data_IF_133436513948
#
_entry.id   IF_133436513948
#
_cell.length_a   1.000
_cell.length_b   1.000
_cell.length_c   1.000
_cell.angle_alpha   90.00
_cell.angle_beta   90.00
_cell.angle_gamma   90.00
#
_symmetry.space_group_name_H-M   'P 1'
#
loop_
_entity.id
_entity.type
_entity.pdbx_description
1 polymer ?
#
# COMPACT_ATOMS: atom_id res chain seq x y z
N UNK A 1 -13.56 -31.46 5.20
CA UNK A 1 -13.34 -30.93 4.51
C UNK A 1 -11.97 -31.05 4.27
N UNK A 2 -12.02 -31.30 2.87
CA UNK A 2 -10.34 -31.66 2.33
C UNK A 2 -10.02 -30.56 1.69
N UNK A 3 -8.78 -30.47 1.89
CA UNK A 3 -8.41 -28.68 1.52
C UNK A 3 -6.36 -29.12 1.37
N UNK A 4 -5.51 -28.71 0.17
CA UNK A 4 -4.64 -28.95 0.18
C UNK A 4 -3.61 -27.97 -0.28
N UNK A 5 -2.41 -27.69 -0.71
CA UNK A 5 -1.94 -26.86 -1.36
C UNK A 5 -2.72 -26.32 -2.21
N UNK A 6 -2.29 -25.26 -3.09
CA UNK A 6 -2.68 -24.51 -4.45
C UNK A 6 -1.55 -25.24 -5.02
N UNK A 7 -1.99 -25.33 -6.71
CA UNK A 7 -0.70 -25.89 -7.50
C UNK A 7 -1.48 -24.98 -8.71
N UNK A 8 0.03 -23.94 -8.87
CA UNK A 8 -0.14 -23.58 -9.94
C UNK A 8 -1.00 -24.33 -11.76
N UNK A 9 -0.29 -25.43 -11.63
CA UNK A 9 -0.84 -26.15 -12.84
C UNK A 9 -2.41 -26.34 -13.15
N UNK A 10 -2.86 -26.76 -12.02
CA UNK A 10 -3.95 -27.46 -11.86
C UNK A 10 -5.08 -26.68 -11.59
N UNK A 11 -4.48 -25.16 -10.59
CA UNK A 11 -5.59 -24.51 -10.05
C UNK A 11 -5.50 -23.10 -10.19
N UNK A 12 -4.81 -22.86 -11.65
CA UNK A 12 -4.39 -21.46 -11.94
C UNK A 12 -5.84 -21.32 -12.68
N UNK A 13 -6.40 -22.07 -13.54
CA UNK A 13 -7.66 -21.88 -14.50
C UNK A 13 -9.01 -21.59 -13.35
N UNK A 14 -8.87 -22.42 -12.65
CA UNK A 14 -10.00 -22.07 -11.13
C UNK A 14 -9.76 -20.93 -10.55
N UNK A 15 -8.80 -20.72 -10.33
CA UNK A 15 -8.43 -19.24 -9.16
C UNK A 15 -9.05 -18.27 -10.22
N UNK A 16 -8.84 -17.94 -11.49
CA UNK A 16 -8.89 -17.04 -12.71
C UNK A 16 -10.36 -17.20 -12.64
N UNK A 17 -10.93 -17.81 -12.91
CA UNK A 17 -12.33 -18.11 -12.98
C UNK A 17 -13.15 -17.40 -11.35
N UNK A 18 -12.46 -17.81 -10.56
CA UNK A 18 -13.31 -17.55 -9.02
C UNK A 18 -13.49 -15.88 -8.84
N UNK A 19 -11.87 -15.31 -9.31
CA UNK A 19 -11.88 -13.84 -9.49
C UNK A 19 -12.52 -13.08 -10.21
N UNK A 20 -12.89 -13.71 -11.31
CA UNK A 20 -13.76 -12.93 -12.51
C UNK A 20 -15.24 -12.90 -11.80
N UNK A 21 -15.50 -14.29 -11.42
CA UNK A 21 -16.81 -13.93 -10.42
C UNK A 21 -17.18 -13.13 -9.44
N UNK A 22 -16.01 -13.27 -8.34
CA UNK A 22 -16.09 -12.09 -7.71
C UNK A 22 -15.92 -10.64 -7.57
N UNK A 23 -15.74 -11.03 -9.09
CA UNK A 23 -15.43 -9.21 -9.76
C UNK A 23 -14.35 -8.35 -9.21
N UNK A 24 -13.09 -9.30 -8.78
CA UNK A 24 -11.62 -8.94 -8.64
C UNK A 24 -10.80 -9.21 -9.80
N UNK A 25 -11.15 -9.18 -11.05
CA UNK A 25 -10.52 -9.49 -12.06
C UNK A 25 -11.18 -9.00 -13.30
N UNK A 26 -10.98 -8.00 -13.90
CA UNK A 26 -12.09 -7.32 -14.90
C UNK A 26 -11.52 -7.68 -16.81
N UNK A 27 -10.35 -7.76 -16.35
CA UNK A 27 -9.43 -7.70 -17.78
C UNK A 27 -8.30 -9.14 -17.63
N UNK A 28 -8.17 -9.42 -19.03
CA UNK A 28 -7.13 -10.65 -18.59
C UNK A 28 -6.12 -10.56 -18.64
N UNK A 29 -5.86 -10.51 -17.32
CA UNK A 29 -3.94 -10.44 -16.89
C UNK A 29 -3.82 -11.95 -16.12
N UNK A 30 -4.03 -12.77 -16.61
CA UNK A 30 -3.34 -14.07 -16.43
C UNK A 30 -2.09 -13.96 -15.61
N UNK A 31 -1.47 -13.49 -16.24
CA UNK A 31 0.63 -13.74 -16.12
C UNK A 31 0.37 -12.48 -14.44
N UNK A 32 -0.54 -11.55 -14.39
CA UNK A 32 -0.41 -11.02 -13.28
C UNK A 32 -0.59 -11.53 -11.93
N UNK A 33 -2.15 -12.78 -11.84
CA UNK A 33 -2.59 -13.40 -11.30
C UNK A 33 -1.10 -13.76 -10.93
N UNK A 34 -0.72 -15.17 -11.33
CA UNK A 34 0.43 -16.06 -11.80
C UNK A 34 1.78 -15.02 -10.23
N UNK A 35 1.86 -14.02 -11.06
CA UNK A 35 2.96 -13.22 -9.66
C UNK A 35 2.26 -12.43 -8.90
N UNK A 36 1.14 -12.61 -8.65
CA UNK A 36 0.45 -12.22 -7.07
C UNK A 36 0.61 -13.87 -6.59
N UNK A 37 -0.18 -14.61 -7.41
CA UNK A 37 0.26 -16.17 -6.51
C UNK A 37 1.59 -16.47 -5.84
N UNK A 38 2.61 -16.08 -6.74
CA UNK A 38 3.69 -16.43 -6.61
C UNK A 38 4.16 -15.49 -5.34
N UNK A 39 3.86 -13.96 -5.48
CA UNK A 39 4.01 -13.14 -4.26
C UNK A 39 3.38 -13.59 -2.75
N UNK A 40 2.81 -14.64 -3.21
CA UNK A 40 1.95 -15.01 -1.56
C UNK A 40 2.58 -16.08 -1.25
N UNK A 41 3.47 -16.24 -1.77
CA UNK A 41 4.43 -17.76 -1.66
C UNK A 41 3.57 -19.01 -1.88
N UNK A 42 1.82 -18.92 -2.27
CA UNK A 42 1.38 -20.31 -2.21
C UNK A 42 -0.20 -19.57 -1.38
N UNK A 43 -0.80 -21.04 -1.56
CA UNK A 43 -1.82 -20.92 -0.46
C UNK A 43 -2.72 -22.51 -0.37
N UNK A 44 -3.49 -22.71 -0.57
CA UNK A 44 -4.47 -23.87 0.12
C UNK A 44 -5.74 -23.65 -0.74
N UNK A 45 -6.15 -24.20 -1.24
CA UNK A 45 -7.82 -24.49 -1.96
C UNK A 45 -8.38 -25.67 -1.16
N UNK A 46 -10.00 -25.31 -1.26
CA UNK A 46 -11.09 -26.81 -1.26
C UNK A 46 -11.50 -26.82 -2.35
N UNK A 47 -11.96 -27.91 -2.21
CA UNK A 47 -12.57 -28.73 -3.66
C UNK A 47 -13.67 -29.15 -3.96
N UNK A 48 -14.71 -28.84 -4.73
CA UNK A 48 -16.29 -29.08 -5.06
C UNK A 48 -16.00 -29.49 -6.07
N UNK A 49 -17.02 -31.27 -6.24
CA UNK A 49 -16.88 -31.96 -7.71
C UNK A 49 -15.18 -31.83 -8.26
N UNK A 50 -14.68 -31.71 -7.78
CA UNK A 50 -13.35 -32.09 -8.50
C UNK A 50 -12.63 -31.03 -9.22
N UNK A 51 -13.43 -29.63 -8.69
CA UNK A 51 -12.63 -28.40 -9.16
C UNK A 51 -12.48 -27.38 -7.64
N UNK A 52 -11.45 -27.00 -7.99
CA UNK A 52 -11.11 -25.88 -6.75
C UNK A 52 -11.47 -24.85 -6.62
N UNK A 53 -12.74 -24.44 -5.56
CA UNK A 53 -13.76 -23.66 -5.35
C UNK A 53 -13.65 -22.42 -4.39
N UNK A 54 -12.76 -23.02 -3.56
CA UNK A 54 -12.25 -22.05 -2.63
C UNK A 54 -10.65 -21.68 -2.84
N UNK A 55 -10.05 -20.68 -2.28
CA UNK A 55 -8.74 -20.44 -2.24
C UNK A 55 -8.18 -19.06 -1.67
N UNK A 56 -7.48 -19.58 -0.32
CA UNK A 56 -7.05 -18.62 0.77
C UNK A 56 -5.08 -18.86 0.22
N UNK A 57 -4.45 -17.25 -0.02
CA UNK A 57 -3.72 -17.19 0.00
C UNK A 57 -2.81 -16.68 1.22
N UNK A 58 -1.71 -16.58 1.45
CA UNK A 58 -0.33 -16.15 2.59
C UNK A 58 0.25 -15.15 1.84
N UNK A 59 1.21 -14.32 2.83
CA UNK A 59 2.50 -14.09 2.17
C UNK A 59 3.09 -13.75 3.66
N UNK A 60 4.14 -14.20 3.59
CA UNK A 60 5.22 -13.68 4.59
C UNK A 60 5.81 -12.52 4.62
N UNK A 61 6.22 -12.00 6.34
CA UNK A 61 6.78 -11.15 6.81
C UNK A 61 6.98 -10.89 7.23
N UNK A 62 7.08 -9.34 8.46
CA UNK A 62 7.17 -9.43 10.20
C UNK A 62 6.41 -7.99 10.16
N UNK A 63 6.05 -8.03 11.64
CA UNK A 63 5.51 -6.74 11.75
C UNK A 63 6.58 -6.75 12.90
N UNK A 64 6.49 -5.02 12.75
CA UNK A 64 6.91 -3.98 13.98
C UNK A 64 5.82 -3.84 15.25
N UNK A 65 6.30 -4.49 16.45
CA UNK A 65 5.66 -4.35 17.30
C UNK A 65 6.48 -3.44 18.51
N UNK A 66 6.06 -2.40 18.95
CA UNK A 66 7.04 -1.63 19.56
C UNK A 66 7.92 -1.97 19.10
N UNK A 67 9.04 -1.99 19.98
CA UNK A 67 11.04 -1.90 19.45
C UNK A 67 11.08 -3.61 19.01
N UNK A 68 10.49 -4.50 19.03
CA UNK A 68 10.18 -5.41 18.06
C UNK A 68 9.95 -5.79 16.90
N UNK A 69 10.38 -7.26 16.13
CA UNK A 69 9.66 -7.65 14.95
C UNK A 69 9.43 -9.06 15.05
N UNK A 70 7.71 -9.21 15.05
CA UNK A 70 7.39 -10.60 15.33
C UNK A 70 7.45 -11.22 13.65
N UNK A 71 7.36 -12.32 13.44
CA UNK A 71 6.86 -13.10 12.43
C UNK A 71 5.54 -12.77 11.92
N UNK A 72 5.62 -12.66 10.76
CA UNK A 72 4.34 -12.28 10.60
C UNK A 72 3.49 -12.87 9.23
N UNK A 73 2.62 -13.46 8.81
CA UNK A 73 1.81 -13.98 7.84
C UNK A 73 0.52 -13.05 7.52
N UNK A 74 0.82 -12.71 6.49
CA UNK A 74 -0.58 -11.93 5.76
C UNK A 74 -1.23 -12.65 5.16
N UNK A 75 -2.66 -13.24 5.72
CA UNK A 75 -4.11 -14.06 5.61
C UNK A 75 -4.60 -12.84 4.26
N UNK A 76 -4.63 -13.40 2.96
CA UNK A 76 -4.68 -12.38 1.44
C UNK A 76 -5.92 -13.59 0.70
N UNK A 77 -6.22 -12.96 -0.07
CA UNK A 77 -7.11 -13.63 -2.05
C UNK A 77 -7.99 -14.52 -1.09
N UNK A 78 -8.81 -14.34 -0.11
CA UNK A 78 -9.74 -15.14 0.26
C UNK A 78 -10.95 -15.03 -0.31
N UNK A 79 -11.31 -16.27 -1.27
CA UNK A 79 -12.29 -16.09 -2.76
C UNK A 79 -12.58 -17.78 -2.64
N UNK A 80 -14.57 -17.35 -2.72
CA UNK A 80 -14.97 -18.74 -3.19
C UNK A 80 -15.81 -18.25 -4.11
N UNK A 81 -16.05 -19.18 -5.22
CA UNK A 81 -16.88 -19.17 -6.04
C UNK A 81 -18.34 -19.41 -5.67
N UNK A 82 -19.27 -18.87 -7.01
CA UNK A 82 -20.54 -18.97 -6.85
C UNK A 82 -21.48 -20.17 -6.21
N UNK A 83 -20.76 -21.54 -6.95
CA UNK A 83 -21.16 -22.23 -6.84
C UNK A 83 -21.14 -23.12 -5.44
N UNK A 84 -20.16 -22.57 -4.57
CA UNK A 84 -19.55 -22.88 -3.17
C UNK A 84 -19.71 -22.36 -1.70
N UNK A 85 -20.63 -21.11 -2.44
CA UNK A 85 -20.82 -20.22 -1.14
C UNK A 85 -21.87 -20.57 -0.43
N UNK A 86 -21.79 -20.29 1.10
CA UNK A 86 -22.56 -20.82 2.00
C UNK A 86 -22.76 -22.50 2.67
N UNK A 87 -21.03 -23.10 2.14
CA UNK A 87 -20.89 -24.19 1.82
C UNK A 87 -19.75 -24.22 3.69
N UNK A 88 -19.48 -22.75 4.24
CA UNK A 88 -18.71 -22.55 4.88
C UNK A 88 -17.08 -22.90 4.51
N UNK A 89 -16.66 -22.94 3.26
CA UNK A 89 -15.12 -23.26 3.24
C UNK A 89 -14.25 -22.21 3.75
N UNK A 90 -14.94 -21.06 3.06
CA UNK A 90 -13.97 -20.08 3.22
C UNK A 90 -13.29 -19.74 4.56
N UNK A 91 -14.86 -19.99 5.58
CA UNK A 91 -13.99 -19.92 7.06
C UNK A 91 -13.20 -20.76 7.75
N UNK A 92 -13.47 -22.02 6.86
CA UNK A 92 -12.90 -23.56 7.44
C UNK A 92 -11.52 -23.24 6.58
N UNK A 93 -11.30 -22.98 5.75
CA UNK A 93 -9.87 -22.81 5.01
C UNK A 93 -8.97 -21.76 5.22
N UNK A 94 -9.47 -20.73 5.54
CA UNK A 94 -8.75 -19.52 6.81
C UNK A 94 -8.54 -19.92 7.85
N UNK A 95 -8.99 -20.26 8.58
CA UNK A 95 -8.50 -20.86 10.06
C UNK A 95 -7.81 -22.30 9.73
N UNK A 96 -7.77 -23.52 8.75
CA UNK A 96 -6.92 -23.98 8.41
C UNK A 96 -5.19 -23.27 8.30
N UNK A 97 -5.36 -22.38 6.85
CA UNK A 97 -4.18 -21.81 6.48
C UNK A 97 -3.46 -20.92 7.87
N UNK A 98 -4.13 -20.26 8.71
CA UNK A 98 -3.72 -19.53 9.72
C UNK A 98 -3.17 -20.83 10.57
N UNK A 99 -3.59 -21.84 10.94
CA UNK A 99 -2.86 -23.06 11.77
C UNK A 99 -1.55 -23.33 11.21
N UNK A 100 -1.66 -22.95 9.71
CA UNK A 100 -0.26 -23.87 8.81
C UNK A 100 0.80 -22.63 9.24
N UNK A 101 0.26 -21.64 8.88
CA UNK A 101 1.13 -20.33 9.36
C UNK A 101 2.02 -20.46 10.96
N UNK A 102 0.75 -20.18 11.46
CA UNK A 102 1.62 -20.99 13.57
C UNK A 102 2.11 -22.16 13.94
N UNK A 103 2.08 -23.02 13.04
CA UNK A 103 3.09 -24.16 12.72
C UNK A 103 4.50 -23.88 12.59
N UNK A 104 4.33 -22.98 11.21
CA UNK A 104 5.43 -22.57 10.19
C UNK A 104 6.53 -21.41 10.87
N UNK A 105 5.65 -21.31 12.04
CA UNK A 105 6.22 -19.87 12.74
C UNK A 105 5.91 -18.53 13.05
N UNK A 106 4.61 -18.10 12.30
CA UNK A 106 3.74 -17.06 12.20
C UNK A 106 3.70 -16.85 14.00
N UNK A 107 4.00 -15.79 14.12
CA UNK A 107 3.97 -15.05 15.47
C UNK A 107 1.94 -14.44 15.76
N UNK A 108 2.03 -13.63 14.35
CA UNK A 108 1.09 -12.68 14.33
C UNK A 108 0.21 -13.04 12.74
N UNK A 109 -0.73 -12.62 12.81
CA UNK A 109 -1.25 -13.31 10.90
C UNK A 109 -1.85 -11.90 10.99
N UNK A 110 -2.38 -11.15 10.00
CA UNK A 110 -3.22 -10.32 9.82
C UNK A 110 -3.81 -10.21 8.33
N UNK A 111 -5.07 -9.45 7.91
CA UNK A 111 -5.65 -9.89 6.37
C UNK A 111 -6.27 -8.10 6.21
N UNK A 112 -6.82 -7.54 4.69
CA UNK A 112 -7.22 -7.54 4.45
C UNK A 112 -9.05 -7.49 4.65
N UNK A 113 -9.72 -6.69 5.94
CA UNK A 113 -11.32 -7.44 5.89
C UNK A 113 -12.26 -6.43 5.33
N UNK A 114 -12.74 -7.80 4.53
CA UNK A 114 -14.06 -7.69 4.01
C UNK A 114 -15.35 -7.37 4.77
N UNK A 115 -15.55 -8.04 5.64
CA UNK A 115 -16.64 -8.38 6.33
C UNK A 115 -16.29 -8.52 7.64
N UNK A 116 -16.19 -7.70 8.63
CA UNK A 116 -15.52 -7.83 10.32
C UNK A 116 -16.59 -8.81 10.94
N UNK A 117 -17.72 -9.69 11.19
CA UNK A 117 -18.79 -10.44 11.78
C UNK A 117 -17.86 -12.26 11.49
N UNK A 118 -17.19 -12.12 10.03
CA UNK A 118 -16.82 -12.96 9.75
C UNK A 118 -15.41 -13.79 9.96
N UNK A 119 -14.76 -12.42 10.05
CA UNK A 119 -12.97 -12.93 10.63
C UNK A 119 -12.59 -12.83 12.55
N UNK A 120 -13.80 -11.93 12.61
CA UNK A 120 -14.46 -12.25 14.35
C UNK A 120 -14.35 -13.25 14.55
N UNK A 121 -15.22 -14.39 14.03
CA UNK A 121 -15.33 -15.65 14.33
C UNK A 121 -14.10 -16.23 14.23
N UNK A 122 -12.69 -16.20 13.62
CA UNK A 122 -11.59 -16.84 13.41
C UNK A 122 -10.70 -16.56 14.07
N UNK A 123 -11.00 -15.22 15.62
CA UNK A 123 -10.10 -14.51 16.23
C UNK A 123 -9.48 -13.65 15.35
N UNK A 124 -9.99 -12.67 14.77
CA UNK A 124 -9.43 -11.37 14.33
C UNK A 124 -9.62 -10.47 14.43
N UNK A 125 -9.23 -9.44 15.25
CA UNK A 125 -9.56 -8.48 15.51
C UNK A 125 -9.05 -7.31 15.09
N UNK A 126 -9.77 -5.85 14.80
CA UNK A 126 -9.31 -4.59 14.10
C UNK A 126 -8.10 -3.85 14.34
N UNK A 127 -7.15 -3.71 13.26
CA UNK A 127 -5.97 -3.74 13.25
C UNK A 127 -5.33 -2.14 13.54
N UNK A 128 -4.69 -1.20 13.12
CA UNK A 128 -3.89 -0.09 13.30
C UNK A 128 -5.29 0.69 12.43
N UNK A 129 -5.40 1.96 12.77
CA UNK A 129 -6.45 2.88 11.85
C UNK A 129 -5.51 3.24 10.40
N UNK A 130 -6.42 3.59 9.48
CA UNK A 130 -5.70 3.70 8.35
C UNK A 130 -5.99 5.46 8.67
N UNK A 131 -5.47 6.48 8.33
CA UNK A 131 -5.60 7.82 8.67
C UNK A 131 -5.74 8.17 7.19
N UNK A 132 -6.97 9.40 6.70
CA UNK A 132 -6.77 9.80 5.35
C UNK A 132 -6.85 11.11 5.64
N UNK A 133 -5.68 11.92 5.19
CA UNK A 133 -5.32 13.54 5.17
C UNK A 133 -5.37 14.15 4.13
N UNK A 134 -6.42 14.91 3.60
CA UNK A 134 -6.46 16.00 2.32
C UNK A 134 -5.50 17.72 2.91
N UNK A 135 -4.82 18.17 2.54
CA UNK A 135 -4.25 19.48 2.36
C UNK A 135 -3.66 20.14 1.10
N UNK A 136 -4.21 21.41 1.04
CA UNK A 136 -4.24 22.22 0.15
C UNK A 136 -2.22 22.17 -0.05
N UNK A 137 -1.45 21.95 -0.84
CA UNK A 137 -0.26 21.69 -1.18
C UNK A 137 1.05 23.15 -0.37
N UNK A 138 -0.35 24.20 -1.12
CA UNK A 138 0.32 25.43 -1.35
C UNK A 138 0.38 26.00 0.72
N UNK A 139 -0.17 24.83 1.41
CA UNK A 139 -0.59 25.62 2.63
C UNK A 139 1.03 24.83 3.49
N UNK A 140 1.84 23.70 2.79
CA UNK A 140 2.80 23.81 3.57
C UNK A 140 3.98 24.66 3.87
N UNK A 141 4.44 24.59 4.88
CA UNK A 141 5.83 25.45 5.29
C UNK A 141 7.08 24.47 5.38
N UNK A 142 7.74 23.79 4.44
CA UNK A 142 8.80 22.79 4.52
C UNK A 142 9.76 23.62 3.89
N UNK A 143 10.58 24.24 4.68
CA UNK A 143 12.03 25.13 4.36
C UNK A 143 13.19 24.41 4.34
N UNK A 144 13.14 23.73 3.60
CA UNK A 144 14.69 22.71 3.27
C UNK A 144 14.60 22.41 1.26
N UNK A 145 15.48 22.61 1.01
CA UNK A 145 15.84 22.40 -0.72
C UNK A 145 15.64 21.01 -0.99
N UNK A 146 15.51 20.69 -1.97
CA UNK A 146 15.28 19.58 -2.55
C UNK A 146 16.25 19.30 -3.93
N UNK A 147 16.53 17.88 -3.67
CA UNK A 147 17.36 17.71 -5.31
C UNK A 147 16.44 17.05 -6.50
N UNK A 148 16.87 17.30 -7.75
CA UNK A 148 16.54 16.49 -8.48
C UNK A 148 16.14 15.16 -8.76
N UNK A 149 14.77 15.01 -8.45
CA UNK A 149 14.31 13.61 -8.73
C UNK A 149 14.37 12.60 -9.67
N UNK A 150 14.82 11.48 -9.97
CA UNK A 150 14.83 10.57 -10.60
C UNK A 150 13.36 9.94 -10.64
N UNK A 151 12.81 10.09 -11.93
CA UNK A 151 11.76 8.89 -12.64
C UNK A 151 11.55 7.80 -12.40
N UNK A 152 10.20 7.26 -11.67
CA UNK A 152 9.98 6.07 -10.91
C UNK A 152 8.86 5.38 -11.91
N UNK A 153 8.54 4.13 -12.44
CA UNK A 153 7.55 3.56 -13.05
C UNK A 153 7.28 2.65 -12.22
N UNK A 154 6.29 1.47 -13.02
CA UNK A 154 5.87 0.18 -12.21
C UNK A 154 7.14 -0.55 -12.34
N UNK A 155 8.00 -0.34 -13.67
CA UNK A 155 9.06 -1.36 -13.97
C UNK A 155 10.17 -1.72 -12.62
N UNK A 156 10.32 -0.11 -12.33
CA UNK A 156 10.96 -0.09 -10.88
C UNK A 156 10.54 -0.98 -9.92
N UNK A 157 9.81 -1.86 -9.87
CA UNK A 157 8.84 -2.25 -8.76
C UNK A 157 9.43 -2.96 -7.48
N UNK A 158 10.59 -3.54 -8.09
CA UNK A 158 12.26 -4.64 -7.17
C UNK A 158 12.97 -3.70 -6.51
N UNK A 159 13.16 -2.64 -6.84
CA UNK A 159 13.93 -1.09 -6.31
C UNK A 159 13.20 -0.49 -5.53
N UNK A 160 12.00 -0.40 -5.65
CA UNK A 160 10.52 0.10 -4.82
C UNK A 160 10.76 -0.37 -3.20
N UNK A 161 10.20 -1.50 -3.60
CA UNK A 161 10.00 -2.91 -2.90
C UNK A 161 11.47 -2.75 -1.55
N UNK A 162 12.56 -3.31 -2.59
CA UNK A 162 13.60 -2.76 -1.99
C UNK A 162 13.77 -1.14 -0.49
N UNK A 163 13.34 -0.41 -1.12
CA UNK A 163 13.54 0.59 -0.51
C UNK A 163 12.25 0.83 0.46
N UNK A 164 10.88 0.36 0.49
CA UNK A 164 10.07 -0.01 1.43
C UNK A 164 10.68 -1.01 2.45
N UNK A 165 11.19 -1.94 2.20
CA UNK A 165 11.41 -2.52 3.49
C UNK A 165 12.43 -2.11 4.34
N UNK A 166 13.43 -1.31 3.65
CA UNK A 166 14.29 0.18 4.80
C UNK A 166 13.82 1.03 5.11
N UNK A 167 12.39 1.24 4.66
CA UNK A 167 11.79 2.54 5.62
C UNK A 167 11.28 2.09 6.68
N UNK A 168 11.80 3.94 7.22
CA UNK A 168 11.43 4.10 8.64
C UNK A 168 9.81 3.34 9.08
N UNK A 169 10.44 2.58 10.00
CA UNK A 169 9.27 1.68 10.50
C UNK A 169 8.56 2.02 12.50
N UNK A 170 7.29 1.85 12.14
CA UNK A 170 7.01 2.43 13.28
C UNK A 170 6.18 1.35 14.26
N UNK A 171 6.06 1.66 15.04
CA UNK A 171 4.74 0.45 15.54
C UNK A 171 3.56 0.35 14.81
N UNK A 172 3.16 -1.01 14.64
CA UNK A 172 2.24 -1.80 13.56
C UNK A 172 2.62 -1.62 12.01
N UNK A 173 3.52 -1.07 11.68
CA UNK A 173 4.37 -0.87 10.48
C UNK A 173 4.43 -3.22 10.16
N UNK A 174 4.05 -3.10 8.99
CA UNK A 174 4.03 -4.38 8.34
C UNK A 174 5.23 -4.61 6.93
N UNK A 175 5.99 -5.96 6.96
CA UNK A 175 6.76 -5.69 5.97
C UNK A 175 6.18 -6.86 5.23
N UNK A 176 6.26 -6.87 4.18
CA UNK A 176 5.77 -8.16 3.01
C UNK A 176 7.23 -8.79 2.32
N UNK A 177 7.64 -9.68 2.43
CA UNK A 177 9.10 -9.87 1.88
C UNK A 177 9.36 -10.46 0.60
N UNK A 178 8.09 -11.06 -0.37
CA UNK A 178 7.95 -10.95 -1.68
C UNK A 178 7.60 -9.81 -2.50
N UNK A 179 9.13 -9.44 -3.59
CA UNK A 179 8.53 -8.32 -3.93
C UNK A 179 7.88 -7.83 -4.93
N UNK A 180 7.15 -8.58 -5.31
CA UNK A 180 5.69 -9.36 -6.46
C UNK A 180 4.45 -8.29 -5.60
N UNK A 181 4.59 -8.55 -4.17
CA UNK A 181 3.73 -7.32 -3.42
C UNK A 181 3.63 -6.51 -4.18
N UNK A 182 4.90 -5.66 -4.47
CA UNK A 182 5.09 -4.37 -4.54
C UNK A 182 4.52 -4.43 -6.16
N UNK A 183 4.89 -5.51 -7.07
CA UNK A 183 4.54 -4.99 -8.10
C UNK A 183 2.96 -5.30 -8.41
N UNK A 184 2.28 -6.26 -7.59
CA UNK A 184 0.82 -6.47 -7.89
C UNK A 184 -0.09 -5.16 -6.99
N UNK A 185 0.23 -4.67 -6.13
CA UNK A 185 -0.23 -2.96 -5.63
C UNK A 185 0.15 -2.04 -6.49
N UNK A 186 1.40 -2.05 -7.53
CA UNK A 186 1.44 -1.03 -8.36
C UNK A 186 0.62 -0.64 -9.76
N UNK A 187 0.31 -2.42 -10.42
CA UNK A 187 -0.48 -2.77 -11.09
C UNK A 187 -1.53 -2.66 -10.94
N UNK A 188 -2.51 -3.16 -9.72
CA UNK A 188 -3.55 -3.54 -9.81
C UNK A 188 -4.48 -1.99 -9.38
N UNK A 189 -3.53 -1.41 -9.10
CA UNK A 189 -4.02 0.16 -8.67
C UNK A 189 -4.14 1.11 -9.55
N UNK A 190 -4.05 0.78 -10.61
CA UNK A 190 -3.95 1.18 -12.52
C UNK A 190 -2.81 2.06 -12.38
N UNK A 191 -1.54 1.60 -12.20
CA UNK A 191 -0.18 2.14 -12.54
C UNK A 191 0.29 3.84 -12.24
N UNK A 192 1.08 4.49 -12.56
CA UNK A 192 1.36 5.49 -11.81
C UNK A 192 2.95 5.90 -12.11
N UNK A 193 3.16 7.15 -11.30
CA UNK A 193 4.43 7.59 -11.33
C UNK A 193 5.01 7.55 -10.14
N UNK A 194 6.34 7.47 -9.84
CA UNK A 194 7.20 7.76 -8.97
C UNK A 194 8.45 8.99 -9.32
N UNK A 195 8.78 9.59 -7.86
CA UNK A 195 9.79 10.74 -8.16
C UNK A 195 10.65 9.69 -6.85
N UNK A 196 11.87 9.87 -6.91
CA UNK A 196 12.79 9.31 -5.79
C UNK A 196 14.33 9.79 -5.74
N UNK A 197 15.02 9.39 -4.96
CA UNK A 197 16.64 10.01 -4.87
C UNK A 197 17.11 8.29 -4.00
N UNK A 198 18.44 8.46 -4.68
CA UNK A 198 19.35 7.70 -4.83
C UNK A 198 20.19 8.30 -3.59
N UNK A 199 20.63 7.17 -2.55
CA UNK A 199 21.62 7.64 -1.42
C UNK A 199 23.51 7.93 -2.43
N UNK A 200 23.46 8.37 -2.02
CA UNK A 200 24.98 9.15 -2.30
C UNK A 200 25.85 7.87 -1.97
N UNK A 201 26.11 6.71 -1.01
CA UNK A 201 27.35 5.96 -0.67
C UNK A 201 26.86 4.88 -1.31
N UNK A 202 25.78 4.71 -1.59
CA UNK A 202 25.62 3.23 -2.37
C UNK A 202 25.19 3.15 -3.52
N UNK A 203 24.07 4.34 -3.91
CA UNK A 203 23.25 4.34 -5.48
C UNK A 203 22.04 3.67 -5.09
N UNK A 204 21.82 3.07 -4.41
CA UNK A 204 20.33 2.49 -3.88
C UNK A 204 19.46 3.95 -3.66
N UNK A 205 18.13 3.27 -4.16
CA UNK A 205 16.91 4.18 -3.85
C UNK A 205 16.73 4.17 -2.54
N UNK A 206 16.70 5.67 -1.98
CA UNK A 206 16.92 5.76 -0.26
C UNK A 206 15.46 6.44 -0.13
N UNK A 207 14.49 7.16 -0.90
CA UNK A 207 13.66 7.68 -0.74
C UNK A 207 12.60 7.56 -2.01
N UNK A 208 11.55 7.93 -1.41
CA UNK A 208 10.38 8.19 -3.07
C UNK A 208 9.32 8.31 -2.59
N UNK A 209 8.66 8.98 -3.49
CA UNK A 209 7.04 9.43 -3.36
C UNK A 209 6.37 8.97 -5.01
N UNK A 210 5.52 7.94 -4.58
CA UNK A 210 4.91 7.10 -5.74
C UNK A 210 3.39 7.71 -5.85
N UNK A 211 2.94 8.19 -6.57
CA UNK A 211 1.34 8.88 -6.85
C UNK A 211 0.63 7.98 -8.12
N UNK A 212 -0.62 8.13 -7.61
CA UNK A 212 -1.43 7.06 -8.64
C UNK A 212 -1.91 7.75 -9.65
N UNK A 213 -2.06 6.97 -11.02
CA UNK A 213 -2.75 7.66 -12.32
C UNK A 213 -4.25 7.85 -12.25
N UNK A 214 -4.61 8.83 -11.19
CA UNK A 214 -5.94 9.14 -11.33
C UNK A 214 -6.04 9.89 -12.78
N UNK A 215 -7.08 9.77 -13.62
CA UNK A 215 -7.45 10.45 -14.38
C UNK A 215 -8.31 11.93 -14.83
N UNK A 216 -8.00 12.22 -13.35
CA UNK A 216 -9.17 13.63 -12.99
C UNK A 216 -7.99 14.76 -13.44
N UNK A 217 -8.77 15.30 -14.46
CA UNK A 217 -7.83 16.50 -15.05
C UNK A 217 -7.77 18.00 -13.84
N UNK A 218 -8.46 17.55 -12.99
CA UNK A 218 -8.88 18.72 -11.74
C UNK A 218 -8.66 18.51 -10.21
N UNK A 219 -7.40 17.16 -9.88
CA UNK A 219 -7.27 16.63 -9.03
C UNK A 219 -8.26 16.02 -7.92
N UNK A 220 -7.74 15.50 -7.08
CA UNK A 220 -6.41 16.02 -6.11
C UNK A 220 -5.53 14.87 -6.64
N UNK A 221 -4.23 15.77 -6.62
CA UNK A 221 -2.91 14.18 -6.73
C UNK A 221 -2.87 13.53 -5.42
N UNK A 222 -3.10 11.96 -5.78
CA UNK A 222 -3.03 10.79 -5.27
C UNK A 222 -2.03 10.50 -4.74
N UNK A 223 -1.46 10.62 -3.12
CA UNK A 223 -0.07 9.97 -3.00
C UNK A 223 -0.37 8.82 -2.31
N UNK A 224 0.48 7.73 -2.76
CA UNK A 224 0.13 6.41 -2.80
C UNK A 224 1.39 5.46 -1.87
N UNK A 225 2.31 6.27 -2.38
CA UNK A 225 3.63 5.49 -1.26
C UNK A 225 4.41 7.21 -1.20
N UNK A 226 4.83 7.20 0.19
CA UNK A 226 5.91 8.19 0.98
C UNK A 226 6.87 7.35 1.71
N UNK A 227 7.97 6.79 1.13
CA UNK A 227 8.52 5.59 1.44
C UNK A 227 10.04 7.07 1.93
N UNK A 228 10.96 6.72 3.33
CA UNK A 228 11.90 7.47 3.40
C UNK A 228 12.10 6.39 4.99
N UNK A 229 13.36 6.80 5.32
CA UNK A 229 13.99 6.68 6.52
C UNK A 229 14.72 7.00 7.87
N UNK A 230 14.52 8.70 6.96
CA UNK A 230 14.50 10.04 8.53
C UNK A 230 14.06 11.03 8.42
N UNK A 231 13.74 11.90 8.99
CA UNK A 231 13.44 12.57 8.91
C UNK A 231 13.67 13.77 7.35
N UNK A 232 14.98 14.03 7.14
CA UNK A 232 15.54 14.63 6.60
C UNK A 232 14.86 14.64 4.94
N UNK A 233 15.02 13.37 4.87
CA UNK A 233 14.50 12.42 3.49
C UNK A 233 12.72 12.66 3.43
N UNK A 234 11.87 12.42 4.49
CA UNK A 234 10.65 13.36 4.46
C UNK A 234 10.62 14.82 4.10
N UNK A 235 11.36 15.66 4.91
CA UNK A 235 11.03 17.23 4.37
C UNK A 235 11.28 16.98 3.04
N UNK A 236 12.70 16.20 2.24
CA UNK A 236 12.66 16.61 1.12
C UNK A 236 11.54 15.96 0.37
N UNK A 237 11.05 14.81 0.38
CA UNK A 237 9.43 14.47 -0.05
C UNK A 237 8.56 15.62 0.16
N UNK A 238 8.57 16.07 1.30
CA UNK A 238 6.65 17.14 1.13
C UNK A 238 7.79 18.43 0.08
N UNK A 239 9.31 18.67 0.67
CA UNK A 239 9.49 19.81 -0.62
C UNK A 239 9.20 19.89 -1.78
N UNK A 240 9.41 18.58 -2.74
CA UNK A 240 9.05 18.48 -3.53
C UNK A 240 7.74 18.37 -4.00
N UNK A 241 6.91 17.78 -3.14
CA UNK A 241 5.14 17.49 -3.44
C UNK A 241 4.85 19.05 -3.40
N UNK A 242 5.47 20.61 -2.21
CA UNK A 242 4.72 21.66 -2.18
C UNK A 242 5.55 22.40 -3.43
N UNK A 243 6.47 22.28 -4.13
CA UNK A 243 7.08 22.89 -5.57
C UNK A 243 6.19 22.60 -6.12
N UNK A 244 5.01 22.43 -6.68
CA UNK A 244 4.41 21.84 -7.64
C UNK A 244 2.72 22.48 -7.33
N UNK A 245 2.90 22.93 -5.84
CA UNK A 245 1.40 24.49 -5.85
C UNK A 245 2.03 25.73 -6.04
N UNK A 246 3.05 26.17 -6.43
CA UNK A 246 3.70 27.64 -6.50
C UNK A 246 3.78 27.83 -8.23
N UNK A 247 3.27 28.92 -8.42
CA UNK A 247 3.70 29.41 -10.22
C UNK A 247 5.02 29.76 -9.44
N UNK A 248 6.08 29.24 -10.30
CA UNK A 248 7.32 29.76 -10.81
C UNK A 248 7.39 31.53 -10.49
N UNK A 249 8.06 31.87 -9.33
CA UNK A 249 8.00 33.07 -8.75
C UNK A 249 9.33 33.19 -10.13
N UNK A 250 9.32 33.75 -11.60
CA UNK A 250 10.17 34.16 -11.64
C UNK A 250 11.34 34.78 -10.85
N UNK A 251 12.56 34.65 -10.77
CA UNK A 251 13.30 35.07 -10.40
C UNK A 251 13.68 36.37 -10.72
N UNK A 252 12.79 37.66 -10.30
CA UNK A 252 13.38 39.02 -10.88
C UNK A 252 14.58 39.36 -11.16
N UNK A 253 14.62 40.05 -12.45
CA UNK A 253 15.90 41.16 -13.03
C UNK A 253 15.62 42.40 -12.01
N UNK A 254 16.01 42.80 -10.82
CA UNK A 254 15.64 43.72 -10.21
C UNK A 254 15.87 45.12 -11.24
N UNK A 255 14.04 45.59 -11.29
CA UNK A 255 14.38 46.86 -11.86
C UNK A 255 14.00 47.81 -10.54
N UNK A 256 14.71 48.65 -10.05
CA UNK A 256 14.96 49.50 -9.08
C UNK A 256 13.84 49.83 -8.98
N UNK A 257 13.20 50.09 -8.37
CA UNK A 257 12.54 51.75 -8.02
C UNK A 257 12.17 51.64 -6.25
N UNK A 258 13.11 53.24 -5.74
CA UNK A 258 13.08 53.19 -4.61
C UNK A 258 11.49 53.36 -3.60
N UNK A 259 11.80 53.54 -2.47
CA UNK A 259 10.79 54.29 -1.56
C UNK A 259 10.07 53.57 -0.11
N UNK A 260 10.61 53.88 0.66
CA UNK A 260 11.22 53.22 2.02
C UNK A 260 9.48 53.36 3.06
N UNK A 261 9.39 52.71 3.85
CA UNK A 261 9.42 53.06 5.20
C UNK A 261 9.12 51.93 6.06
N UNK A 262 9.70 51.51 7.36
CA UNK A 262 9.89 50.72 8.54
C UNK A 262 8.83 50.38 9.34
N UNK A 263 8.66 49.29 9.60
CA UNK A 263 8.69 48.59 10.89
C UNK A 263 7.72 47.97 12.00
N UNK A 264 8.33 46.77 12.51
CA UNK A 264 7.63 45.98 13.08
C UNK A 264 6.45 45.13 12.93
N UNK A 265 6.81 43.72 13.79
CA UNK A 265 6.99 43.42 14.79
C UNK A 265 7.50 41.73 14.91
N UNK A 266 8.31 41.17 15.45
CA UNK A 266 8.43 39.69 15.29
C UNK A 266 7.72 39.43 17.03
N UNK A 267 6.85 38.43 17.27
CA UNK A 267 7.35 37.27 17.84
C UNK A 267 6.15 35.91 18.30
N UNK A 268 6.45 34.84 18.94
CA UNK A 268 5.65 33.88 19.46
C UNK A 268 4.66 33.05 19.01
N UNK A 269 4.68 31.72 18.50
CA UNK A 269 4.48 30.71 19.00
C UNK A 269 4.76 29.34 18.55
N UNK A 270 6.21 29.15 19.11
CA UNK A 270 6.72 27.98 18.85
C UNK A 270 6.59 27.16 21.08
N UNK A 271 5.39 26.40 20.64
CA UNK A 271 5.50 25.41 21.30
C UNK A 271 4.59 24.45 21.12
N UNK A 272 4.72 23.11 20.94
CA UNK A 272 3.57 22.13 20.29
C UNK A 272 2.97 21.07 19.35
N UNK A 273 4.04 20.32 19.70
CA UNK A 273 3.37 18.71 19.10
C UNK A 273 3.96 18.49 17.37
N UNK A 274 5.13 18.11 17.45
CA UNK A 274 5.74 16.89 16.21
C UNK A 274 5.51 15.91 16.14
N UNK A 275 4.89 15.21 16.24
CA UNK A 275 5.34 14.03 16.24
C UNK A 275 4.30 12.81 16.09
N UNK A 276 3.54 12.89 14.79
CA UNK A 276 2.97 11.89 13.74
C UNK A 276 2.77 11.85 12.50
N UNK A 277 2.76 10.54 11.95
CA UNK A 277 2.73 10.12 10.64
C UNK A 277 1.53 10.26 9.74
N UNK A 278 1.69 10.75 8.34
CA UNK A 278 1.52 10.65 7.39
C UNK A 278 0.86 9.72 6.59
N UNK A 279 -0.13 9.33 5.84
CA UNK A 279 -0.27 8.04 5.12
C UNK A 279 -2.14 8.70 4.55
N UNK A 280 -2.33 8.56 3.44
CA UNK A 280 -3.78 8.65 2.68
C UNK A 280 -4.53 7.45 2.10
N UNK A 281 -6.05 7.43 2.10
CA UNK A 281 -6.30 7.96 1.08
C UNK A 281 -8.07 7.88 1.07
N UNK A 282 -9.11 7.99 0.63
CA UNK A 282 -10.27 8.27 0.12
C UNK A 282 -11.62 8.76 0.83
N UNK A 283 -12.12 10.22 0.25
CA UNK A 283 -13.39 10.72 0.59
C UNK A 283 -14.84 10.49 -0.58
N UNK A 284 -15.35 10.15 0.19
CA UNK A 284 -16.73 9.77 -0.23
C UNK A 284 -17.49 11.26 -1.15
N UNK A 285 -17.63 10.63 -2.62
CA UNK A 285 -19.34 11.14 -3.26
C UNK A 285 -19.83 10.55 -3.85
N UNK A 286 -20.97 10.88 -3.09
CA UNK A 286 -22.41 10.05 -3.37
C UNK A 286 -22.74 9.60 -4.43
N UNK A 287 -22.52 8.31 -4.74
CA UNK A 287 -23.48 7.87 -6.19
C UNK A 287 -23.49 6.78 -6.00
N UNK A 288 -24.81 6.14 -6.18
CA UNK A 288 -25.66 5.21 -5.72
C UNK A 288 -25.25 4.44 -6.92
N UNK A 289 -24.51 3.45 -6.68
CA UNK A 289 -24.13 2.29 -7.73
C UNK A 289 -22.74 1.27 -7.04
N UNK A 290 -23.06 -0.01 -5.97
CA UNK A 290 -22.44 -0.40 -5.35
C UNK A 290 -21.29 -1.22 -6.32
N UNK A 291 -20.55 -0.44 -6.45
CA UNK A 291 -18.50 -0.81 -6.91
C UNK A 291 -18.10 -0.82 -5.15
N UNK A 292 -17.85 -1.71 -4.45
CA UNK A 292 -16.97 -2.53 -3.92
C UNK A 292 -15.33 -3.05 -4.52
N UNK A 293 -14.47 -1.91 -4.45
CA UNK A 293 -13.27 -2.36 -5.09
C UNK A 293 -12.69 -3.09 -3.70
N UNK A 294 -12.40 -4.26 -3.55
CA UNK A 294 -11.72 -4.86 -3.04
C UNK A 294 -10.26 -5.16 -2.90
N UNK A 295 -10.24 -3.81 -1.85
CA UNK A 295 -8.32 -3.24 -1.87
C UNK A 295 -8.05 -4.48 -0.89
N UNK A 296 -6.70 -5.01 -1.22
CA UNK A 296 -5.68 -5.69 -0.05
C UNK A 296 -5.39 -4.54 0.75
N UNK A 297 -5.22 -5.07 2.06
CA UNK A 297 -4.54 -3.95 2.96
C UNK A 297 -3.29 -3.63 2.80
N UNK A 298 -3.42 -1.87 2.87
CA UNK A 298 -2.19 -1.27 3.38
C UNK A 298 -1.22 -1.69 4.06
N UNK A 299 -0.06 -2.16 3.49
CA UNK A 299 1.30 -3.06 4.84
C UNK A 299 2.47 -2.22 4.60
#
# INVERSE_FOLDING_TARGET
MQYRPYDSERDKQHALRIWREVNWLHEDRADDLDRVIVACGGGYVSEVNGAAECLVLRANGDLRHLATTLPFSCITGVTTSRVARKLGLAARLTAATVAHEAAAGAVVCGLGMFEQGFYNRLGFGNGAYEYRWQFNPATLTVEVPFRVPERLTVADWAEIHDCRLRRRRAHGSVSLWAPEMTYGRLEMDGGGYGLGYRDAADGRLSHLVFCGNDKAYHGPLRVRYLVYQNRMQLLELLALLFSRGRPRRRSGRRLRHRDGRSAGLASDLLAGQFSRHLHLPLAVGANRGNQTHAGFAQW
#
